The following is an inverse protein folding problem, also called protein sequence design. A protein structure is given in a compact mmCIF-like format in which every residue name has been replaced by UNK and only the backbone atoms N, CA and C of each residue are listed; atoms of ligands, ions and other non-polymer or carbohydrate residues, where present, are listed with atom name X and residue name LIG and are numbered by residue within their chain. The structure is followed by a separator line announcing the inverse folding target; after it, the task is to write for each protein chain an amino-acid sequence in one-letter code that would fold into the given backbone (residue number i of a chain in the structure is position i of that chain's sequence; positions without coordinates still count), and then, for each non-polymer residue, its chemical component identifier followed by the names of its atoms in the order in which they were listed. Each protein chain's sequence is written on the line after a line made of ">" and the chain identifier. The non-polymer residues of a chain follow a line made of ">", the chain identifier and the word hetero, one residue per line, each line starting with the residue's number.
data_IF_173248974430
#
_entry.id   IF_173248974430
#
_cell.length_a   1.000
_cell.length_b   1.000
_cell.length_c   1.000
_cell.angle_alpha   90.00
_cell.angle_beta   90.00
_cell.angle_gamma   90.00
#
_symmetry.space_group_name_H-M   'P 1'
#
loop_
_entity.id
_entity.type
_entity.pdbx_description
1 polymer ?
#
# COMPACT_ATOMS: atom_id res chain seq x y z
N UNK A 1 -14.67 26.18 33.50
CA UNK A 1 -13.05 25.88 33.32
C UNK A 1 -13.13 24.00 32.55
N UNK A 2 -13.89 23.47 33.43
CA UNK A 2 -14.11 21.79 33.13
C UNK A 2 -13.67 21.16 31.83
N UNK A 3 -15.13 22.00 31.56
CA UNK A 3 -16.17 21.83 30.20
C UNK A 3 -14.66 22.21 28.70
N UNK A 4 -14.09 23.40 28.97
CA UNK A 4 -12.98 23.54 28.07
C UNK A 4 -12.30 22.56 28.10
N UNK A 5 -11.29 21.82 29.35
CA UNK A 5 -10.45 21.10 29.73
C UNK A 5 -10.93 19.74 28.92
N UNK A 6 -12.39 19.24 28.89
CA UNK A 6 -12.87 17.90 28.29
C UNK A 6 -12.86 18.35 26.92
N UNK A 7 -13.29 19.57 26.46
CA UNK A 7 -13.13 19.38 24.76
C UNK A 7 -11.72 19.55 23.96
N UNK A 8 -11.29 20.28 25.02
CA UNK A 8 -9.22 19.78 24.52
C UNK A 8 -9.02 18.65 24.85
N UNK A 9 -9.34 17.56 25.74
CA UNK A 9 -8.90 16.41 26.15
C UNK A 9 -9.61 16.10 25.11
N UNK A 10 -10.94 15.93 24.38
CA UNK A 10 -11.73 15.02 23.77
C UNK A 10 -10.87 15.34 22.11
N UNK A 11 -10.67 16.54 21.78
CA UNK A 11 -9.82 17.28 20.24
C UNK A 11 -8.67 16.38 20.30
N UNK A 12 -7.93 16.43 21.20
CA UNK A 12 -6.76 15.70 21.16
C UNK A 12 -7.00 13.91 20.62
N UNK A 13 -7.26 13.47 22.18
CA UNK A 13 -8.04 12.39 21.48
C UNK A 13 -8.31 11.74 20.57
N UNK A 14 -9.48 12.47 19.10
CA UNK A 14 -9.28 12.20 18.38
C UNK A 14 -8.63 12.00 17.32
N UNK A 15 -7.82 13.70 17.81
CA UNK A 15 -6.75 13.96 16.72
C UNK A 15 -5.46 12.18 16.97
N UNK A 16 -5.16 12.16 17.79
CA UNK A 16 -4.02 11.03 18.39
C UNK A 16 -5.10 9.28 17.67
N UNK A 17 -6.04 9.36 17.75
CA UNK A 17 -6.82 8.37 17.41
C UNK A 17 -6.73 8.03 15.76
N UNK A 18 -6.79 9.42 15.13
CA UNK A 18 -6.65 9.84 13.35
C UNK A 18 -5.01 9.37 12.86
N UNK A 19 -4.48 9.73 13.92
CA UNK A 19 -2.73 9.86 13.31
C UNK A 19 -2.20 8.32 13.41
N UNK A 20 -2.93 7.44 14.88
CA UNK A 20 -2.27 6.25 14.90
C UNK A 20 -3.36 4.80 14.54
N UNK A 21 -2.42 4.84 13.06
CA UNK A 21 -3.40 3.43 12.06
C UNK A 21 -3.28 2.10 12.61
N UNK A 22 -2.08 2.25 13.90
CA UNK A 22 -1.95 0.51 14.62
C UNK A 22 -3.20 0.72 16.00
N UNK A 23 -3.57 1.45 16.42
CA UNK A 23 -4.55 1.41 17.10
C UNK A 23 -6.06 0.86 16.59
N UNK A 24 -6.39 1.19 15.16
CA UNK A 24 -6.79 0.47 14.58
C UNK A 24 -8.99 1.32 15.29
N UNK A 25 -8.79 2.52 15.77
CA UNK A 25 -9.61 2.81 16.06
C UNK A 25 -11.14 3.36 14.78
N UNK A 26 -10.60 3.75 13.99
CA UNK A 26 -11.67 3.74 12.55
C UNK A 26 -11.53 2.33 11.75
N UNK A 27 -10.55 2.35 11.72
CA UNK A 27 -10.33 0.88 10.89
C UNK A 27 -9.73 -0.15 11.28
N UNK A 28 -9.94 -1.69 11.12
CA UNK A 28 -9.04 -2.81 11.29
C UNK A 28 -8.10 -2.46 10.17
N UNK A 29 -6.80 -2.65 10.67
CA UNK A 29 -5.55 -2.50 9.44
C UNK A 29 -4.90 -4.08 9.95
N UNK A 30 -4.19 -4.83 8.90
CA UNK A 30 -3.36 -5.31 9.52
C UNK A 30 -1.85 -4.73 9.27
N UNK A 31 -1.23 -4.47 10.85
CA UNK A 31 0.24 -4.12 10.58
C UNK A 31 1.05 -4.57 10.66
N UNK A 32 0.70 -5.91 11.04
CA UNK A 32 2.27 -7.03 11.28
C UNK A 32 1.54 -8.44 11.59
N UNK A 33 2.35 -9.16 10.88
CA UNK A 33 2.08 -10.81 10.92
C UNK A 33 3.50 -11.48 11.39
N UNK A 34 2.96 -12.16 12.58
CA UNK A 34 4.36 -12.54 13.24
C UNK A 34 4.51 -13.91 12.75
N UNK A 35 3.08 -14.38 12.17
CA UNK A 35 2.88 -15.79 11.77
C UNK A 35 3.68 -16.16 10.31
N UNK A 36 3.84 -15.13 9.74
CA UNK A 36 4.60 -15.27 8.57
C UNK A 36 6.21 -15.69 8.24
N UNK A 37 6.91 -15.72 9.26
CA UNK A 37 8.00 -16.82 9.24
C UNK A 37 9.23 -15.59 8.29
N UNK A 38 9.67 -16.63 7.63
CA UNK A 38 11.03 -15.91 7.19
C UNK A 38 10.35 -15.25 5.57
N UNK A 39 9.68 -14.54 5.55
CA UNK A 39 8.57 -14.03 4.27
C UNK A 39 8.71 -12.46 4.15
N UNK A 40 9.32 -12.48 2.89
CA UNK A 40 9.16 -10.77 2.38
C UNK A 40 8.11 -10.52 1.34
N UNK A 41 7.23 -9.36 1.55
CA UNK A 41 6.30 -8.90 0.56
C UNK A 41 6.95 -7.79 0.15
N UNK A 42 7.15 -7.49 -1.26
CA UNK A 42 7.52 -6.53 -2.44
C UNK A 42 6.21 -6.00 -2.67
N UNK A 43 6.05 -4.75 -2.49
CA UNK A 43 5.41 -3.54 -3.14
C UNK A 43 5.80 -2.48 -3.70
N UNK A 44 5.21 -2.31 -4.95
CA UNK A 44 5.94 -0.89 -5.63
C UNK A 44 4.75 -0.29 -5.99
N UNK A 45 4.97 0.93 -5.58
CA UNK A 45 3.79 2.21 -5.45
C UNK A 45 3.91 3.74 -7.21
N UNK A 46 3.00 4.03 -6.67
CA UNK A 46 3.08 5.35 -7.82
C UNK A 46 3.62 4.90 -9.00
N UNK A 47 3.34 3.41 -9.81
CA UNK A 47 3.57 3.22 -11.38
C UNK A 47 1.97 3.63 -12.14
N UNK A 48 2.19 2.63 -13.29
CA UNK A 48 3.55 2.36 -13.86
C UNK A 48 4.06 3.86 -14.33
N UNK A 49 5.19 3.20 -14.53
CA UNK A 49 6.00 4.16 -15.54
C UNK A 49 6.26 3.53 -16.88
N UNK A 50 6.35 4.00 -17.82
CA UNK A 50 6.62 3.42 -19.01
C UNK A 50 8.12 2.81 -19.60
N UNK A 51 9.13 3.08 -18.86
CA UNK A 51 10.24 2.95 -19.02
C UNK A 51 10.99 1.81 -17.69
N UNK A 52 10.34 2.43 -16.31
CA UNK A 52 11.13 1.70 -14.68
C UNK A 52 10.35 0.26 -14.91
N UNK A 53 8.77 0.90 -14.86
CA UNK A 53 8.30 -0.85 -14.63
C UNK A 53 8.50 -2.04 -15.27
N UNK A 54 8.40 -1.99 -16.78
CA UNK A 54 9.03 -2.83 -17.26
C UNK A 54 10.11 -3.49 -17.14
N UNK A 55 11.27 -2.70 -16.77
CA UNK A 55 12.72 -3.26 -16.05
C UNK A 55 12.29 -3.83 -15.04
N UNK A 56 11.69 -3.72 -14.17
CA UNK A 56 11.13 -4.38 -12.53
C UNK A 56 10.09 -5.67 -12.97
N UNK A 57 9.73 -5.35 -13.70
CA UNK A 57 8.92 -6.77 -14.40
C UNK A 57 9.75 -7.70 -14.64
N UNK A 58 10.77 -7.59 -15.92
CA UNK A 58 11.95 -8.32 -16.16
C UNK A 58 12.83 -8.79 -15.01
N UNK A 59 12.70 -8.26 -13.98
CA UNK A 59 13.99 -8.74 -12.70
C UNK A 59 13.00 -9.63 -12.12
N UNK A 60 11.44 -9.02 -11.75
CA UNK A 60 11.03 -10.24 -10.98
C UNK A 60 10.81 -12.02 -11.58
N UNK A 61 10.70 -11.24 -12.92
CA UNK A 61 9.91 -12.53 -13.54
C UNK A 61 11.45 -13.27 -13.83
N UNK A 62 12.69 -13.16 -14.41
CA UNK A 62 13.96 -13.59 -14.34
C UNK A 62 14.28 -14.34 -12.96
N UNK A 63 13.57 -13.92 -11.88
CA UNK A 63 13.87 -14.60 -10.38
C UNK A 63 12.70 -15.18 -9.75
N UNK A 64 11.61 -15.41 -10.65
CA UNK A 64 10.19 -16.18 -10.43
C UNK A 64 9.65 -15.58 -9.23
N UNK A 65 9.88 -14.06 -8.89
CA UNK A 65 9.32 -13.60 -7.95
C UNK A 65 7.88 -12.55 -8.06
N UNK A 66 6.87 -13.01 -7.27
CA UNK A 66 5.51 -12.15 -7.75
C UNK A 66 5.81 -10.68 -6.25
N UNK A 67 4.73 -10.18 -6.92
CA UNK A 67 5.16 -8.44 -6.26
C UNK A 67 3.92 -7.96 -6.15
N UNK A 68 3.57 -6.80 -5.30
CA UNK A 68 2.00 -6.34 -5.22
C UNK A 68 2.25 -5.06 -6.26
N UNK A 69 1.60 -4.44 -6.93
CA UNK A 69 1.65 -3.21 -7.75
C UNK A 69 0.25 -2.10 -6.88
N UNK A 70 0.64 -1.25 -6.34
CA UNK A 70 -0.18 0.08 -5.81
C UNK A 70 -0.37 1.05 -7.58
N UNK A 71 -0.89 1.13 -8.00
CA UNK A 71 -1.05 1.57 -9.03
C UNK A 71 -2.16 3.02 -9.08
N UNK A 72 -1.01 4.36 -10.19
CA UNK A 72 -2.11 5.78 -9.85
C UNK A 72 -2.99 5.58 -11.14
N UNK A 73 -4.32 5.32 -11.24
CA UNK A 73 -5.22 5.66 -12.34
C UNK A 73 -4.75 6.17 -13.27
N UNK A 74 -4.39 7.39 -13.69
CA UNK A 74 -4.29 8.19 -14.51
C UNK A 74 -3.02 7.49 -15.11
N UNK A 75 -2.04 6.96 -14.64
CA UNK A 75 -1.01 6.70 -15.22
C UNK A 75 -1.26 4.83 -15.85
N UNK A 76 -2.30 4.48 -15.02
CA UNK A 76 -2.68 3.31 -15.97
C UNK A 76 -3.32 3.25 -17.63
N UNK A 77 -4.16 3.92 -16.74
CA UNK A 77 -4.77 4.45 -18.40
C UNK A 77 -4.10 5.00 -19.36
N UNK A 78 -2.92 5.64 -19.12
CA UNK A 78 -1.45 5.68 -20.13
C UNK A 78 -0.85 4.40 -20.79
N UNK A 79 -1.36 3.47 -19.94
CA UNK A 79 -0.12 2.42 -20.11
C UNK A 79 -0.69 1.13 -19.84
N UNK A 80 -1.53 0.80 -20.59
CA UNK A 80 -2.89 -0.37 -20.14
C UNK A 80 -2.21 -1.74 -20.28
N UNK A 81 -1.21 -1.53 -21.50
CA UNK A 81 -0.07 -2.68 -21.75
C UNK A 81 0.42 -3.23 -20.97
N UNK A 82 1.32 -2.18 -19.78
CA UNK A 82 1.59 -2.62 -18.66
C UNK A 82 1.06 -3.24 -17.67
N UNK A 83 -0.16 -2.40 -17.31
CA UNK A 83 -0.89 -3.44 -16.30
C UNK A 83 -1.14 -4.68 -16.71
N UNK A 84 -1.70 -4.83 -18.43
CA UNK A 84 -2.03 -6.41 -18.38
C UNK A 84 -0.99 -7.60 -18.16
N UNK A 85 0.25 -6.82 -18.49
CA UNK A 85 1.54 -7.32 -18.34
C UNK A 85 1.75 -8.05 -16.67
N UNK A 86 1.44 -6.90 -16.03
CA UNK A 86 1.54 -7.42 -14.66
C UNK A 86 0.80 -8.55 -14.02
N UNK A 87 -0.50 -8.60 -14.87
CA UNK A 87 -1.74 -9.59 -14.26
C UNK A 87 -0.93 -10.72 -15.40
N UNK A 88 -0.81 -10.78 -16.17
CA UNK A 88 -0.32 -12.14 -17.24
C UNK A 88 1.22 -12.62 -16.07
N UNK A 89 1.74 -11.88 -15.96
CA UNK A 89 2.74 -12.55 -15.01
C UNK A 89 2.51 -13.13 -13.18
N UNK A 90 1.42 -12.31 -12.76
CA UNK A 90 0.85 -13.15 -11.93
C UNK A 90 0.95 -12.02 -10.35
N UNK A 91 1.09 -10.81 -10.61
CA UNK A 91 1.12 -9.81 -9.82
C UNK A 91 -0.34 -9.39 -9.14
N UNK A 92 -0.05 -9.31 -8.31
CA UNK A 92 -1.42 -8.54 -6.91
C UNK A 92 -1.12 -7.02 -7.57
N UNK A 93 -2.41 -6.02 -8.24
CA UNK A 93 -2.85 -4.93 -8.29
C UNK A 93 -3.49 -4.20 -7.56
N UNK A 94 -3.38 -3.11 -6.86
CA UNK A 94 -4.39 -2.14 -6.03
C UNK A 94 -4.44 -0.75 -6.77
#
# INVERSE_FOLDING_TARGET
>A
MYVIIAIIAAGFALFYCSYQIRLGAYVRSLCRNRAAGRVVALTFDDGPDPEQTPRVLDTLRAHGVRATFFLIGSKAELHPEIVRRMAAEGHAIG
#
